data_IF_476378818563
#
_entry.id   IF_476378818563
#
_cell.length_a   1.000
_cell.length_b   1.000
_cell.length_c   1.000
_cell.angle_alpha   90.00
_cell.angle_beta   90.00
_cell.angle_gamma   90.00
#
_symmetry.space_group_name_H-M   'P 1'
#
loop_
_entity.id
_entity.type
_entity.pdbx_description
1 polymer ?
#
# COMPACT_ATOMS: atom_id res chain seq x y z
N UNK A 1 7.36 22.52 -1.46
CA UNK A 1 6.98 23.93 -2.21
C UNK A 1 5.74 24.83 -2.59
N UNK A 2 5.03 23.47 -3.33
CA UNK A 2 4.05 23.96 -4.30
C UNK A 2 2.89 24.09 -2.73
N UNK A 3 2.22 23.31 -2.17
CA UNK A 3 1.67 23.83 -1.05
C UNK A 3 1.71 25.33 -0.27
N UNK A 4 2.65 25.28 -0.07
CA UNK A 4 3.37 26.90 0.29
C UNK A 4 3.14 28.11 -0.58
N UNK A 5 3.10 27.59 -1.76
CA UNK A 5 2.78 28.90 -2.96
C UNK A 5 0.61 28.61 -2.99
N UNK A 6 0.13 27.97 -2.51
CA UNK A 6 -1.66 27.98 -2.60
C UNK A 6 -1.58 27.33 -3.13
N UNK A 7 -1.18 26.29 -4.05
CA UNK A 7 -1.40 25.52 -4.72
C UNK A 7 -2.13 23.97 -4.24
N UNK A 8 -3.24 23.67 -4.82
CA UNK A 8 -3.87 22.46 -4.32
C UNK A 8 -2.51 21.18 -4.90
N UNK A 9 -1.92 20.62 -3.75
CA UNK A 9 -1.93 19.39 -4.21
C UNK A 9 -2.16 17.97 -4.13
N UNK A 10 -2.38 16.69 -5.45
CA UNK A 10 -3.39 15.90 -4.75
C UNK A 10 -2.22 15.03 -4.95
N UNK A 11 -2.21 13.81 -4.23
CA UNK A 11 -1.19 12.63 -4.42
C UNK A 11 -2.17 11.30 -4.08
N UNK A 12 -1.44 10.43 -5.21
CA UNK A 12 -2.19 9.03 -4.82
C UNK A 12 -0.88 8.23 -5.08
N UNK A 13 -0.72 6.89 -4.38
CA UNK A 13 -0.17 6.43 -4.11
C UNK A 13 -0.07 4.85 -2.97
N UNK A 14 0.75 4.37 -3.02
CA UNK A 14 0.97 2.81 -2.13
C UNK A 14 1.17 3.52 -1.20
N UNK A 15 0.77 3.31 0.14
CA UNK A 15 2.23 3.84 1.64
C UNK A 15 2.85 2.97 2.30
N UNK A 16 2.60 1.52 1.55
CA UNK A 16 3.21 0.51 1.78
C UNK A 16 3.59 -0.10 1.10
N UNK A 17 4.70 -1.50 0.70
CA UNK A 17 5.79 -1.91 0.11
C UNK A 17 4.56 -3.58 0.14
N UNK A 18 5.15 -4.61 -0.61
CA UNK A 18 4.57 -6.18 -0.92
C UNK A 18 5.04 -6.64 0.54
N UNK A 19 6.09 -6.03 1.35
CA UNK A 19 6.54 -6.88 2.91
C UNK A 19 5.69 -5.90 4.07
N UNK A 20 4.92 -4.91 3.70
CA UNK A 20 4.39 -4.06 4.63
C UNK A 20 5.24 -3.55 5.30
N UNK A 21 6.50 -2.57 4.12
CA UNK A 21 7.28 -1.32 5.23
C UNK A 21 6.97 -0.36 4.32
N UNK A 22 6.92 1.18 4.88
CA UNK A 22 5.89 2.18 4.45
C UNK A 22 7.35 2.43 3.17
N UNK A 23 6.41 3.04 2.03
CA UNK A 23 6.90 2.81 0.62
C UNK A 23 7.43 4.26 0.41
N UNK A 24 8.40 4.49 -0.14
CA UNK A 24 9.10 5.54 -0.93
C UNK A 24 8.68 6.56 -0.16
N UNK A 25 8.33 7.96 -0.42
CA UNK A 25 8.09 8.97 -0.07
C UNK A 25 6.33 9.55 0.44
N UNK A 26 6.10 8.35 0.32
CA UNK A 26 4.61 8.42 1.32
C UNK A 26 4.14 8.50 2.66
N UNK A 27 5.30 7.88 3.33
CA UNK A 27 5.01 8.40 4.67
C UNK A 27 5.30 9.63 5.34
N UNK A 28 6.85 10.56 4.50
CA UNK A 28 6.90 11.60 4.48
C UNK A 28 5.52 12.76 3.90
N UNK A 29 5.48 12.23 3.15
CA UNK A 29 3.71 13.19 2.09
C UNK A 29 2.79 12.98 3.64
N UNK A 30 2.27 11.87 4.00
CA UNK A 30 1.32 11.37 4.85
C UNK A 30 1.23 12.58 6.01
N UNK A 31 2.56 12.51 6.78
CA UNK A 31 2.82 13.64 7.71
C UNK A 31 2.75 14.61 7.65
N UNK A 32 2.41 15.22 6.53
CA UNK A 32 2.25 16.70 5.90
C UNK A 32 1.14 17.23 5.27
N UNK A 33 0.54 16.17 5.00
CA UNK A 33 -0.81 16.22 4.41
C UNK A 33 -1.95 17.01 5.09
N UNK A 34 -2.58 17.50 4.51
CA UNK A 34 -3.92 18.41 5.65
C UNK A 34 -4.88 17.24 5.28
N UNK A 35 -5.23 16.62 4.53
CA UNK A 35 -6.39 15.84 4.35
C UNK A 35 -5.47 14.17 3.82
N UNK A 36 -6.50 13.01 4.58
CA UNK A 36 -5.69 11.85 4.40
C UNK A 36 -6.78 10.90 4.04
N UNK A 37 -7.17 10.26 2.72
CA UNK A 37 -7.90 8.99 2.69
C UNK A 37 -7.34 7.81 2.45
N UNK A 38 -7.80 6.81 3.03
CA UNK A 38 -6.78 5.64 3.19
C UNK A 38 -8.16 4.65 2.78
N UNK A 39 -7.59 3.98 1.68
CA UNK A 39 -8.32 3.76 0.66
C UNK A 39 -8.41 2.18 0.97
N UNK A 40 -9.16 1.02 0.74
CA UNK A 40 -9.49 -0.34 1.44
C UNK A 40 -9.77 -0.96 0.19
N UNK A 41 -8.96 -2.36 -0.06
CA UNK A 41 -9.53 -3.21 -0.71
C UNK A 41 -10.32 -4.55 -0.17
N UNK A 42 -10.77 -5.39 -0.56
CA UNK A 42 -11.56 -6.83 -0.08
C UNK A 42 -10.93 -7.79 -0.33
N UNK A 43 -10.73 -8.11 1.19
CA UNK A 43 -9.50 -9.69 0.95
C UNK A 43 -9.95 -10.81 0.65
N UNK A 44 -9.31 -11.56 -0.14
CA UNK A 44 -9.65 -12.55 -1.47
C UNK A 44 -9.52 -13.44 -0.24
N UNK A 45 -8.91 -13.62 0.84
CA UNK A 45 -9.09 -14.71 1.27
C UNK A 45 -9.99 -15.05 2.57
N UNK A 46 -10.67 -13.77 3.25
CA UNK A 46 -11.82 -13.70 4.08
C UNK A 46 -12.91 -12.68 4.17
N UNK A 47 -12.78 -12.14 2.86
CA UNK A 47 -13.74 -11.26 2.91
C UNK A 47 -13.44 -9.72 3.20
N UNK A 48 -12.87 -9.77 4.73
CA UNK A 48 -12.61 -8.34 5.59
C UNK A 48 -11.96 -7.35 4.69
N UNK A 49 -11.82 -6.18 5.49
CA UNK A 49 -11.23 -4.68 4.74
C UNK A 49 -9.60 -5.19 4.10
N UNK A 50 -9.25 -4.94 3.40
CA UNK A 50 -7.46 -5.21 3.03
C UNK A 50 -6.88 -3.94 2.77
N UNK A 51 -6.22 -4.13 3.48
CA UNK A 51 -4.42 -3.34 3.52
C UNK A 51 -3.22 -3.32 3.46
N UNK A 52 -3.02 -4.63 2.73
CA UNK A 52 -1.70 -4.67 1.80
C UNK A 52 -2.15 -5.65 0.91
N UNK A 53 -0.78 -5.17 0.35
CA UNK A 53 -0.72 -6.15 -1.57
C UNK A 53 0.36 -6.83 -0.98
N UNK A 54 0.08 -8.05 -0.78
CA UNK A 54 0.82 -9.39 -0.96
C UNK A 54 1.23 -9.90 -2.14
N UNK A 55 2.59 -9.97 -2.36
CA UNK A 55 3.01 -10.48 -3.57
C UNK A 55 3.33 -11.98 -3.59
N UNK A 56 2.87 -12.43 -4.58
CA UNK A 56 2.16 -14.16 -5.04
C UNK A 56 4.03 -14.77 -5.63
N UNK A 57 4.74 -13.97 -6.33
CA UNK A 57 5.75 -14.40 -7.03
C UNK A 57 6.73 -13.49 -6.49
N UNK A 58 7.70 -14.95 -6.80
CA UNK A 58 9.10 -15.02 -6.15
C UNK A 58 9.80 -14.13 -6.87
N UNK A 59 9.74 -12.49 -6.24
CA UNK A 59 10.85 -11.78 -6.87
C UNK A 59 10.87 -10.69 -5.59
N UNK A 60 12.51 -10.64 -5.08
CA UNK A 60 12.63 -9.53 -4.56
C UNK A 60 12.79 -7.85 -4.56
N UNK A 61 12.45 -7.86 -5.93
CA UNK A 61 12.36 -6.42 -6.54
C UNK A 61 11.60 -5.58 -5.89
N UNK A 62 11.95 -4.69 -5.38
CA UNK A 62 11.16 -3.76 -4.59
C UNK A 62 10.09 -2.90 -5.43
N UNK A 63 10.44 -2.31 -7.35
CA UNK A 63 9.87 -2.21 -7.63
C UNK A 63 10.12 -3.63 -8.64
N UNK A 64 8.32 -3.78 -8.80
CA UNK A 64 7.61 -4.66 -9.96
C UNK A 64 6.57 -4.54 -10.53
N UNK A 65 6.44 -4.37 -12.09
CA UNK A 65 5.06 -4.14 -12.55
C UNK A 65 4.12 -5.29 -12.56
N UNK A 66 3.28 -5.36 -12.70
CA UNK A 66 2.24 -6.81 -12.33
C UNK A 66 1.11 -6.41 -11.77
N UNK A 67 0.19 -7.05 -12.80
CA UNK A 67 -1.06 -6.52 -12.27
C UNK A 67 -1.98 -7.98 -11.02
N UNK A 68 -2.84 -8.37 -11.26
CA UNK A 68 -4.19 -9.20 -9.96
C UNK A 68 -2.74 -10.65 -10.35
N UNK A 69 -2.16 -11.14 -11.05
CA UNK A 69 -2.06 -12.55 -10.45
C UNK A 69 -0.76 -12.60 -10.15
N UNK A 70 0.11 -11.37 -9.77
CA UNK A 70 1.58 -10.63 -8.91
C UNK A 70 0.86 -10.47 -7.50
N UNK A 71 -0.46 -10.16 -7.13
CA UNK A 71 -0.86 -9.10 -6.20
C UNK A 71 -1.77 -9.89 -5.65
N UNK A 72 -2.06 -9.91 -4.17
CA UNK A 72 -3.28 -10.14 -3.88
C UNK A 72 -3.58 -9.30 -2.71
N UNK A 73 -4.68 -8.49 -2.34
CA UNK A 73 -5.38 -7.70 -1.21
C UNK A 73 -5.22 -7.98 -0.12
N UNK A 74 -4.51 -8.35 0.74
CA UNK A 74 -4.92 -9.43 1.92
C UNK A 74 -5.21 -8.02 3.61
N UNK A 75 -6.10 -8.49 4.55
CA UNK A 75 -6.10 -8.01 5.56
C UNK A 75 -5.19 -8.56 6.25
N UNK A 76 -4.60 -7.71 7.51
CA UNK A 76 -3.87 -8.17 8.60
C UNK A 76 -3.46 -9.25 9.17
N UNK A 77 -4.52 -9.88 9.07
CA UNK A 77 -4.13 -11.51 9.38
C UNK A 77 -3.52 -12.17 8.80
N UNK A 78 -4.63 -12.62 7.40
CA UNK A 78 -4.48 -13.36 6.43
C UNK A 78 -2.85 -12.97 5.29
N UNK A 79 -2.30 -12.15 5.85
CA UNK A 79 -0.97 -11.04 5.27
C UNK A 79 0.22 -11.65 6.48
N UNK A 80 0.04 -12.07 7.63
CA UNK A 80 0.56 -12.45 8.12
C UNK A 80 0.83 -13.79 8.36
N UNK A 81 -0.34 -14.84 8.67
CA UNK A 81 -0.33 -16.26 7.54
C UNK A 81 0.44 -16.06 6.17
N UNK A 82 0.03 -15.25 5.52
CA UNK A 82 0.91 -15.37 4.52
C UNK A 82 2.45 -15.53 4.68
N UNK A 83 3.02 -14.82 5.34
CA UNK A 83 4.26 -14.92 5.89
C UNK A 83 4.50 -15.52 7.48
N UNK A 84 4.12 -16.71 7.27
CA UNK A 84 4.19 -17.72 8.66
C UNK A 84 4.19 -16.89 10.07
N UNK A 85 3.97 -15.94 10.15
CA UNK A 85 3.70 -14.97 11.13
C UNK A 85 2.38 -15.28 12.13
#
# INVERSE_FOLDING_TARGET
QLAAQGIRVIVAGLDMDFKGKPFGPMPALLARAEYITKVHAICVRCGNLAQYSHRTVVSEKLVLLGEKDEYEPLCRKCFMEAHGR
#
